data_IF_014416207634
#
_entry.id   IF_014416207634
#
_cell.length_a   1.000
_cell.length_b   1.000
_cell.length_c   1.000
_cell.angle_alpha   90.00
_cell.angle_beta   90.00
_cell.angle_gamma   90.00
#
_symmetry.space_group_name_H-M   'P 1'
#
loop_
_entity.id
_entity.type
_entity.pdbx_description
1 polymer ?
#
# COMPACT_ATOMS: atom_id res chain seq x y z
N UNK A 1 -4.20 9.23 30.62
CA UNK A 1 -3.97 7.82 30.29
C UNK A 1 -2.70 7.13 30.05
N UNK A 2 -1.98 7.06 31.23
CA UNK A 2 -0.77 6.26 31.45
C UNK A 2 -1.03 5.59 30.57
N UNK A 3 -1.69 4.24 30.62
CA UNK A 3 -1.55 2.82 29.84
C UNK A 3 -1.28 3.04 27.97
N UNK A 4 -1.57 4.37 27.78
CA UNK A 4 -1.56 4.71 26.34
C UNK A 4 0.10 4.81 25.89
N UNK A 5 0.40 3.47 24.99
CA UNK A 5 1.69 3.04 24.61
C UNK A 5 2.19 4.16 23.39
N UNK A 6 0.75 4.32 22.34
CA UNK A 6 1.34 4.64 21.01
C UNK A 6 -0.31 5.95 20.64
N UNK A 7 0.28 7.19 20.19
CA UNK A 7 -1.10 7.32 19.46
C UNK A 7 -0.82 7.71 18.00
N UNK A 8 -2.02 7.18 17.33
CA UNK A 8 -1.61 7.05 16.05
C UNK A 8 -2.83 7.91 15.13
N UNK A 9 -2.87 8.38 14.20
CA UNK A 9 -4.14 9.13 13.20
C UNK A 9 -4.17 8.74 11.97
N UNK A 10 -5.04 8.89 11.07
CA UNK A 10 -4.94 8.84 9.48
C UNK A 10 -5.00 10.27 9.06
N UNK A 11 -4.22 10.11 8.36
CA UNK A 11 -3.56 11.73 7.37
C UNK A 11 -3.63 11.23 6.29
N UNK A 12 -4.78 12.06 5.62
CA UNK A 12 -4.29 12.40 4.20
C UNK A 12 -3.38 12.85 3.40
N UNK A 13 -2.59 13.17 2.49
CA UNK A 13 -1.42 13.83 1.68
C UNK A 13 -1.87 15.60 1.73
N UNK A 14 -3.06 15.33 1.45
CA UNK A 14 -3.34 17.17 1.30
C UNK A 14 -3.65 17.89 2.91
N UNK A 15 -3.98 16.80 3.72
CA UNK A 15 -3.88 17.17 5.04
C UNK A 15 -2.63 17.66 5.58
N UNK A 16 -1.68 17.14 5.40
CA UNK A 16 -0.35 16.80 5.61
C UNK A 16 1.08 17.80 5.12
N UNK A 17 0.75 17.98 3.74
CA UNK A 17 1.13 18.79 2.86
C UNK A 17 0.62 20.53 2.79
N UNK A 18 -0.26 20.65 3.41
CA UNK A 18 -0.84 22.08 3.82
C UNK A 18 -0.50 22.60 5.51
N UNK A 19 0.32 21.42 6.11
CA UNK A 19 0.77 21.92 7.42
C UNK A 19 2.08 22.33 7.13
N UNK A 20 2.79 23.54 7.72
CA UNK A 20 4.14 23.79 8.33
C UNK A 20 4.97 22.33 8.67
N UNK A 21 6.12 22.41 8.87
CA UNK A 21 7.03 20.97 9.46
C UNK A 21 7.06 21.30 10.76
N UNK A 22 7.00 22.89 11.12
CA UNK A 22 6.85 22.79 12.56
C UNK A 22 5.77 22.49 13.28
N UNK A 23 4.78 22.66 12.73
CA UNK A 23 3.43 22.30 13.03
C UNK A 23 3.14 20.75 13.08
N UNK A 24 3.90 19.83 12.02
CA UNK A 24 4.01 18.30 12.35
C UNK A 24 4.88 18.38 13.47
N UNK A 25 5.78 18.56 13.85
CA UNK A 25 7.20 18.49 14.79
C UNK A 25 6.25 18.54 16.16
N UNK A 26 5.32 19.95 16.33
CA UNK A 26 4.52 19.94 17.12
C UNK A 26 3.29 18.88 17.96
N UNK A 27 3.02 18.73 16.50
CA UNK A 27 1.96 17.43 16.64
C UNK A 27 2.73 15.88 17.54
N UNK A 28 4.30 15.81 17.54
CA UNK A 28 4.94 14.35 17.79
C UNK A 28 5.37 14.85 19.08
N UNK A 29 5.71 15.88 19.19
CA UNK A 29 5.79 16.43 20.55
C UNK A 29 4.56 16.69 21.80
N UNK A 30 3.73 16.81 21.01
CA UNK A 30 1.74 16.16 21.94
C UNK A 30 1.89 14.87 22.10
N UNK A 31 2.77 13.84 21.10
CA UNK A 31 2.45 12.73 21.52
C UNK A 31 1.83 11.87 20.59
N UNK A 32 1.64 12.71 19.14
CA UNK A 32 1.23 11.60 17.83
C UNK A 32 2.31 11.21 17.56
N UNK A 33 2.56 9.56 17.78
CA UNK A 33 3.76 8.47 17.03
C UNK A 33 3.42 8.35 16.14
N UNK A 34 2.15 7.71 15.07
CA UNK A 34 2.29 7.47 13.63
C UNK A 34 1.59 7.57 13.21
N UNK A 35 1.47 8.03 11.81
CA UNK A 35 0.43 8.68 10.86
C UNK A 35 -0.01 7.38 9.85
N UNK A 36 -0.70 7.05 9.81
CA UNK A 36 -1.66 5.94 8.05
C UNK A 36 -1.68 7.04 7.64
N UNK A 37 -0.84 6.30 6.13
CA UNK A 37 -1.10 7.18 5.09
C UNK A 37 -1.40 6.70 3.43
N UNK A 38 -2.45 6.66 2.97
CA UNK A 38 -2.84 5.71 1.82
C UNK A 38 -2.10 6.93 0.81
N UNK A 39 -1.03 5.86 0.09
CA UNK A 39 -0.11 5.89 -0.99
C UNK A 39 -1.06 5.33 -2.55
N UNK A 40 -1.94 4.12 -2.15
CA UNK A 40 -2.77 3.30 -2.87
C UNK A 40 -1.86 2.62 -4.11
N UNK A 41 -1.65 3.32 -5.00
CA UNK A 41 -0.57 3.36 -6.09
C UNK A 41 0.87 4.23 -6.36
N UNK A 42 1.46 3.69 -6.88
CA UNK A 42 3.07 4.95 -7.24
C UNK A 42 2.67 5.56 -8.86
N UNK A 43 1.95 5.42 -9.48
CA UNK A 43 1.33 5.51 -11.07
C UNK A 43 0.55 6.78 -10.39
N UNK A 44 0.56 7.49 -11.15
CA UNK A 44 0.08 8.89 -11.59
C UNK A 44 -1.38 8.61 -12.25
N UNK A 45 -0.80 7.79 -12.97
CA UNK A 45 -1.88 7.40 -14.17
C UNK A 45 -3.23 6.39 -13.26
N UNK A 46 -2.51 5.21 -12.70
CA UNK A 46 -3.51 4.66 -11.48
C UNK A 46 -4.09 5.70 -10.64
N UNK A 47 -3.64 6.40 -9.98
CA UNK A 47 -3.96 7.88 -8.89
C UNK A 47 -5.00 8.65 -9.44
N UNK A 48 -4.77 8.79 -10.86
CA UNK A 48 -6.20 9.81 -11.39
C UNK A 48 -7.18 8.77 -11.87
N UNK A 49 -7.25 7.73 -12.10
CA UNK A 49 -8.20 7.06 -12.25
C UNK A 49 -8.93 6.28 -11.41
N UNK A 50 -8.81 6.51 -10.09
CA UNK A 50 -9.32 6.02 -8.71
C UNK A 50 -9.28 7.66 -7.94
N UNK A 51 -9.49 8.59 -8.78
CA UNK A 51 -9.75 9.92 -8.44
C UNK A 51 -8.83 10.03 -6.81
N UNK A 52 -7.73 9.95 -6.28
CA UNK A 52 -7.25 10.11 -5.42
C UNK A 52 -6.87 11.74 -5.53
N UNK A 53 -6.58 12.51 -6.37
CA UNK A 53 -6.67 13.82 -6.04
C UNK A 53 -5.41 14.28 -5.84
N UNK A 54 -4.42 13.33 -5.49
CA UNK A 54 -2.72 13.59 -5.35
C UNK A 54 -1.72 12.57 -6.32
N UNK A 55 -0.77 13.49 -6.46
CA UNK A 55 0.62 12.45 -7.62
C UNK A 55 1.08 11.53 -6.30
N UNK A 56 1.74 11.24 -7.20
CA UNK A 56 2.63 9.92 -6.24
C UNK A 56 3.57 10.65 -5.69
N UNK A 57 4.86 11.96 -6.10
CA UNK A 57 5.19 12.41 -5.35
C UNK A 57 4.71 13.41 -4.35
N UNK A 58 4.07 13.50 -4.76
CA UNK A 58 3.13 14.96 -3.41
C UNK A 58 2.96 13.82 -2.21
N UNK A 59 2.24 12.47 -2.34
CA UNK A 59 2.37 11.38 -1.18
C UNK A 59 3.60 11.07 -0.70
N UNK A 60 4.23 11.30 -1.56
CA UNK A 60 5.94 10.67 -1.18
C UNK A 60 6.22 11.58 -0.32
N UNK A 61 6.39 13.13 -0.79
CA UNK A 61 7.02 14.08 -0.39
C UNK A 61 5.87 14.62 1.11
N UNK A 62 4.60 14.14 1.25
CA UNK A 62 3.71 14.15 2.73
C UNK A 62 4.22 13.36 3.58
N UNK A 63 4.47 11.77 3.32
CA UNK A 63 5.12 11.15 4.16
C UNK A 63 6.74 11.16 4.65
N UNK A 64 7.39 11.65 3.69
CA UNK A 64 8.62 12.62 4.19
C UNK A 64 8.75 13.28 5.35
N UNK A 65 7.59 14.40 5.29
CA UNK A 65 7.43 15.27 6.04
C UNK A 65 6.88 15.08 7.29
N UNK A 66 6.16 13.51 7.12
CA UNK A 66 5.92 13.24 8.66
C UNK A 66 6.90 12.12 9.64
N UNK A 67 8.05 11.67 8.37
CA UNK A 67 9.20 11.13 8.81
C UNK A 67 9.85 12.01 9.70
N UNK A 68 10.35 13.59 8.77
CA UNK A 68 11.07 14.17 9.46
C UNK A 68 10.60 14.94 11.05
N UNK A 69 9.56 14.82 10.88
CA UNK A 69 8.73 15.14 12.26
C UNK A 69 9.26 14.29 13.49
N UNK A 70 9.68 12.99 13.52
CA UNK A 70 9.82 12.28 14.25
C UNK A 70 8.72 11.08 13.82
N UNK A 71 7.38 11.54 13.50
CA UNK A 71 6.55 10.20 13.62
C UNK A 71 7.10 8.93 12.60
N UNK A 72 6.73 8.00 13.37
CA UNK A 72 6.60 6.70 12.20
C UNK A 72 5.72 6.54 11.37
N UNK A 73 5.91 6.05 10.00
CA UNK A 73 5.25 6.24 8.90
C UNK A 73 4.60 4.74 8.61
N UNK A 74 3.11 4.50 8.48
CA UNK A 74 2.44 3.20 7.86
C UNK A 74 2.29 3.90 6.16
N UNK A 75 2.53 3.31 5.70
CA UNK A 75 1.91 2.95 4.28
C UNK A 75 1.26 2.03 3.95
N UNK A 76 0.02 2.56 3.36
CA UNK A 76 -1.13 1.32 2.47
C UNK A 76 -1.41 1.28 0.84
N UNK A 77 -1.06 0.55 0.49
CA UNK A 77 -1.20 0.34 -1.04
C UNK A 77 -1.96 -0.66 -1.28
N UNK A 78 -3.38 -0.62 -2.60
CA UNK A 78 -4.21 -1.55 -3.17
C UNK A 78 -3.44 -2.13 -4.48
N UNK A 79 -3.24 -3.87 -4.55
CA UNK A 79 -2.66 -4.48 -5.92
C UNK A 79 -4.08 -4.95 -6.63
N UNK A 80 -4.02 -4.45 -7.72
CA UNK A 80 -4.96 -4.48 -8.33
C UNK A 80 -5.82 -3.36 -8.94
N UNK A 81 -5.04 -1.68 -8.48
CA UNK A 81 -5.71 -0.76 -9.00
C UNK A 81 -5.62 -0.53 -10.01
N UNK A 82 -4.50 -1.19 -10.79
CA UNK A 82 -3.54 -0.74 -12.43
C UNK A 82 -4.73 -1.54 -13.25
N UNK A 83 -5.59 -2.69 -12.94
CA UNK A 83 -6.16 -3.33 -13.69
C UNK A 83 -4.70 -4.53 -14.52
N UNK A 84 -5.29 -4.95 -15.65
CA UNK A 84 -4.24 -5.77 -16.22
C UNK A 84 -3.36 -4.92 -17.03
N UNK A 85 -3.83 -3.75 -18.01
CA UNK A 85 -3.23 -2.78 -18.49
C UNK A 85 -2.34 -2.02 -17.91
N UNK A 86 -2.05 -1.54 -16.27
CA UNK A 86 -1.13 -0.91 -15.44
C UNK A 86 -0.69 -1.31 -14.62
N UNK A 87 -0.81 -2.58 -14.62
CA UNK A 87 -0.30 -3.65 -13.39
C UNK A 87 1.22 -3.76 -13.39
N UNK A 88 2.05 -3.80 -14.59
CA UNK A 88 3.28 -3.92 -14.23
C UNK A 88 3.78 -2.52 -13.75
N UNK A 89 3.11 -1.40 -14.47
CA UNK A 89 3.76 0.06 -14.38
C UNK A 89 3.64 0.16 -12.65
N UNK A 90 1.94 -0.36 -12.08
CA UNK A 90 1.38 -0.40 -10.78
C UNK A 90 2.42 -0.28 -10.10
N UNK A 91 2.75 -1.80 -10.02
CA UNK A 91 3.55 -2.75 -9.09
C UNK A 91 5.22 -1.82 -9.05
N UNK A 92 5.95 -1.56 -10.26
CA UNK A 92 7.26 -1.09 -10.27
C UNK A 92 7.10 0.49 -9.38
N UNK A 93 5.86 1.30 -10.43
CA UNK A 93 6.32 2.72 -9.58
C UNK A 93 5.51 2.86 -7.92
N UNK A 94 4.65 1.90 -7.70
CA UNK A 94 4.70 1.98 -5.87
C UNK A 94 6.35 1.15 -5.12
N UNK A 95 6.38 0.23 -5.70
CA UNK A 95 7.48 -0.32 -5.16
C UNK A 95 8.94 0.87 -5.14
N UNK A 96 9.10 1.72 -6.37
CA UNK A 96 9.54 3.53 -6.51
C UNK A 96 9.36 4.22 -5.11
N UNK A 97 8.22 4.48 -4.86
CA UNK A 97 7.56 5.20 -4.16
C UNK A 97 7.54 5.04 -2.28
N UNK A 98 7.39 4.02 -2.36
CA UNK A 98 7.99 2.87 -0.90
C UNK A 98 9.17 3.18 -0.87
N UNK A 99 10.27 2.90 -1.80
CA UNK A 99 11.91 2.77 -1.76
C UNK A 99 12.50 4.00 -1.41
N UNK A 100 11.41 5.49 -1.97
CA UNK A 100 11.62 6.72 -1.15
C UNK A 100 11.50 6.91 0.04
N UNK A 101 10.46 6.53 0.22
CA UNK A 101 9.82 6.86 1.72
C UNK A 101 10.66 5.58 2.94
N UNK A 102 10.72 4.71 2.90
CA UNK A 102 11.12 3.70 3.33
C UNK A 102 10.55 3.92 4.66
N UNK A 103 8.76 3.86 4.09
CA UNK A 103 8.35 4.06 6.12
C UNK A 103 8.42 2.52 6.89
N UNK A 104 7.88 2.84 8.03
CA UNK A 104 8.11 1.91 9.02
C UNK A 104 7.43 0.72 8.85
N UNK A 105 6.13 0.74 8.19
CA UNK A 105 5.38 -0.22 8.12
C UNK A 105 4.80 -0.30 6.54
N UNK A 106 4.19 -1.37 5.67
CA UNK A 106 3.82 -1.18 4.62
C UNK A 106 2.96 -2.02 4.84
N UNK A 107 1.52 -1.64 4.33
CA UNK A 107 0.45 -2.79 4.68
C UNK A 107 0.02 -2.88 2.81
N UNK A 108 -0.47 -3.85 2.60
CA UNK A 108 -0.46 -4.26 0.89
C UNK A 108 -1.71 -4.80 1.26
N UNK A 109 -3.06 -4.46 0.75
CA UNK A 109 -4.47 -4.92 0.47
C UNK A 109 -4.64 -5.35 -1.12
N UNK A 110 -5.56 -6.26 -1.45
CA UNK A 110 -5.96 -6.26 -2.67
C UNK A 110 -7.61 -5.88 -3.00
N UNK A 111 -7.62 -5.02 -3.86
CA UNK A 111 -8.41 -4.14 -4.45
C UNK A 111 -10.54 -5.80 -4.17
N UNK A 112 -11.37 -4.81 -3.67
CA UNK A 112 -12.34 -5.17 -3.29
C UNK A 112 -13.32 -4.22 -3.16
N UNK A 113 -14.55 -4.61 -4.13
CA UNK A 113 -15.62 -3.48 -4.26
C UNK A 113 -16.48 -3.94 -2.78
N UNK A 114 -16.47 -3.39 -1.86
CA UNK A 114 -17.38 -3.38 -0.62
C UNK A 114 -18.89 -2.23 -0.66
N UNK A 115 -18.56 -1.01 -1.21
CA UNK A 115 -19.74 -0.04 -1.28
C UNK A 115 -19.59 0.41 -2.88
N UNK A 116 -20.47 0.59 -3.68
CA UNK A 116 -21.17 1.53 -4.94
C UNK A 116 -19.71 2.74 -5.14
N UNK A 117 -18.87 2.41 -5.99
CA UNK A 117 -17.77 3.49 -6.20
C UNK A 117 -17.77 3.38 -7.59
N UNK A 118 -17.31 5.17 -8.21
CA UNK A 118 -16.86 5.26 -9.66
C UNK A 118 -16.54 3.78 -10.24
N UNK A 119 -15.27 3.16 -9.82
CA UNK A 119 -14.41 2.08 -10.01
C UNK A 119 -15.15 0.94 -10.24
N UNK A 120 -16.22 0.58 -9.20
CA UNK A 120 -16.92 -0.43 -9.37
C UNK A 120 -17.87 -0.80 -10.60
N UNK A 121 -18.65 0.97 -10.83
CA UNK A 121 -18.89 1.06 -12.11
C UNK A 121 -18.52 0.80 -13.20
N UNK A 122 -17.18 1.13 -13.39
CA UNK A 122 -16.52 0.98 -14.30
C UNK A 122 -16.77 -0.70 -14.63
N UNK A 123 -16.01 -1.18 -13.87
CA UNK A 123 -15.90 -2.74 -13.91
C UNK A 123 -17.29 -3.17 -14.46
N UNK A 124 -18.33 -2.88 -13.73
CA UNK A 124 -19.77 -3.95 -14.32
C UNK A 124 -20.45 -3.10 -15.94
N UNK A 125 -19.63 -1.87 -15.86
CA UNK A 125 -19.96 -1.56 -17.25
C UNK A 125 -18.69 -2.49 -18.42
N UNK A 126 -17.89 -2.95 -17.73
CA UNK A 126 -16.64 -3.18 -18.50
C UNK A 126 -15.42 -2.95 -19.24
N UNK A 127 -15.38 -1.73 -18.73
CA UNK A 127 -14.39 -0.43 -18.77
C UNK A 127 -13.33 -0.76 -17.68
N UNK A 128 -13.15 -1.37 -16.53
CA UNK A 128 -12.38 -2.09 -15.69
C UNK A 128 -12.36 -3.45 -15.73
N UNK A 129 -11.05 -3.85 -15.81
CA UNK A 129 -10.85 -5.31 -15.69
C UNK A 129 -10.46 -5.77 -13.84
N UNK A 130 -11.13 -6.35 -13.26
CA UNK A 130 -10.70 -7.05 -11.97
C UNK A 130 -9.93 -8.17 -12.26
N UNK A 131 -8.84 -8.08 -11.43
CA UNK A 131 -7.62 -8.75 -11.45
C UNK A 131 -8.13 -10.43 -11.00
N UNK A 132 -7.78 -11.46 -11.56
CA UNK A 132 -7.63 -12.61 -10.68
C UNK A 132 -6.61 -13.03 -9.91
N UNK A 133 -6.78 -14.10 -8.80
CA UNK A 133 -5.86 -14.39 -7.81
C UNK A 133 -4.49 -14.73 -8.39
N UNK A 134 -4.22 -15.38 -9.44
CA UNK A 134 -3.14 -15.44 -10.73
C UNK A 134 -2.05 -13.98 -11.04
N UNK A 135 -3.17 -13.38 -11.62
CA UNK A 135 -2.34 -11.42 -11.64
C UNK A 135 -1.67 -11.14 -10.95
N UNK A 136 -3.23 -10.48 -9.93
CA UNK A 136 -2.93 -10.40 -8.56
C UNK A 136 -1.60 -10.85 -7.82
N UNK A 137 -0.96 -12.34 -7.75
CA UNK A 137 -0.03 -13.02 -7.21
C UNK A 137 1.73 -12.41 -8.07
N UNK A 138 1.30 -12.27 -8.98
CA UNK A 138 2.19 -11.41 -10.23
C UNK A 138 2.75 -10.03 -10.23
N UNK A 139 1.37 -9.38 -10.16
CA UNK A 139 1.88 -7.79 -9.59
C UNK A 139 2.39 -7.75 -8.14
N UNK A 140 2.37 -8.42 -7.48
CA UNK A 140 2.51 -8.20 -5.90
C UNK A 140 4.36 -9.15 -6.12
N UNK A 141 4.75 -9.95 -6.83
CA UNK A 141 5.87 -10.50 -7.19
C UNK A 141 6.65 -9.08 -7.76
N UNK A 142 6.20 -8.77 -9.02
CA UNK A 142 6.69 -7.61 -9.45
C UNK A 142 7.19 -6.25 -8.76
N UNK A 143 5.93 -6.00 -7.74
CA UNK A 143 6.39 -4.92 -6.51
C UNK A 143 7.58 -5.38 -5.21
N UNK A 144 7.63 -6.33 -5.01
CA UNK A 144 8.60 -6.89 -4.14
C UNK A 144 10.06 -7.35 -4.49
N UNK A 145 10.04 -7.62 -5.71
CA UNK A 145 11.21 -7.83 -7.19
C UNK A 145 11.96 -6.14 -6.74
N UNK A 146 11.27 -5.37 -7.04
CA UNK A 146 11.82 -4.12 -7.21
C UNK A 146 11.85 -3.03 -5.70
N UNK A 147 11.40 -3.32 -4.51
CA UNK A 147 11.08 -2.37 -3.47
C UNK A 147 12.27 -2.93 -2.80
N UNK A 148 13.09 -1.94 -2.48
CA UNK A 148 14.59 -1.40 -1.58
C UNK A 148 14.09 -0.28 -0.75
N UNK A 149 13.33 -0.85 0.87
CA UNK A 149 12.87 -0.74 2.11
C UNK A 149 13.26 -1.56 3.18
N UNK A 150 14.99 -1.25 3.46
CA UNK A 150 15.57 -1.76 4.50
C UNK A 150 14.59 -1.73 5.81
N UNK A 151 14.67 -2.84 6.60
CA UNK A 151 13.83 -2.47 8.26
C UNK A 151 12.02 -2.27 8.06
N UNK A 152 11.41 -2.03 6.62
CA UNK A 152 10.02 -2.24 6.74
C UNK A 152 9.21 -3.04 6.84
N UNK A 153 8.41 -3.42 7.95
CA UNK A 153 7.44 -4.34 8.32
C UNK A 153 6.50 -3.63 7.07
N UNK A 154 6.83 -5.26 6.35
CA UNK A 154 5.85 -5.44 4.86
C UNK A 154 4.93 -6.53 5.66
N UNK A 155 3.40 -6.20 5.65
CA UNK A 155 1.91 -7.08 5.95
C UNK A 155 1.06 -7.02 4.60
N UNK A 156 1.16 -7.94 4.40
CA UNK A 156 -0.33 -8.61 3.15
C UNK A 156 -0.77 -9.56 3.63
N UNK A 157 -1.16 -9.77 4.93
CA UNK A 157 -1.96 -10.40 5.64
C UNK A 157 -3.37 -10.45 5.82
N UNK A 158 -3.77 -8.87 5.34
CA UNK A 158 -4.97 -8.45 5.18
C UNK A 158 -6.01 -9.34 4.86
N UNK A 159 -7.56 -9.81 5.47
CA UNK A 159 -8.33 -10.73 4.70
C UNK A 159 -8.68 -10.76 2.93
N UNK A 160 -8.46 -9.16 2.59
CA UNK A 160 -8.29 -8.63 1.29
C UNK A 160 -7.89 -9.99 0.10
N UNK A 161 -6.03 -9.99 0.72
CA UNK A 161 -5.20 -10.91 0.07
C UNK A 161 -5.32 -12.10 -0.03
N UNK A 162 -5.02 -13.04 -1.50
CA UNK A 162 -5.10 -14.04 -1.75
C UNK A 162 -4.02 -14.77 -1.25
N UNK A 163 -2.65 -14.08 -1.00
CA UNK A 163 -1.48 -14.77 -0.41
C UNK A 163 -1.51 -14.07 0.72
N UNK A 164 -1.18 -14.75 2.29
CA UNK A 164 -0.67 -14.20 3.25
C UNK A 164 0.90 -13.63 3.03
N UNK A 165 1.43 -13.14 3.37
CA UNK A 165 2.73 -11.93 3.18
C UNK A 165 2.90 -11.52 4.67
N UNK A 166 4.02 -12.04 5.05
CA UNK A 166 4.86 -10.77 6.24
C UNK A 166 5.90 -11.07 6.46
N UNK A 167 7.19 -9.95 6.49
CA UNK A 167 8.39 -9.86 6.90
C UNK A 167 8.90 -9.00 6.86
N UNK A 168 10.38 -8.95 7.15
CA UNK A 168 10.87 -7.49 7.32
C UNK A 168 11.94 -6.94 5.81
N UNK A 169 11.36 -6.06 5.48
CA UNK A 169 12.01 -5.58 4.11
C UNK A 169 13.53 -5.26 4.30
N UNK A 170 14.80 -5.96 3.76
CA UNK A 170 14.98 -6.88 2.64
C UNK A 170 15.11 -8.00 3.01
N UNK A 171 15.62 -8.12 4.18
CA UNK A 171 15.64 -9.56 5.13
C UNK A 171 14.92 -10.77 4.50
N UNK A 172 13.67 -10.20 4.18
CA UNK A 172 12.47 -11.46 4.18
C UNK A 172 11.91 -11.30 2.95
N UNK A 173 12.56 -10.40 2.23
CA UNK A 173 12.20 -10.38 0.76
C UNK A 173 11.72 -11.33 -0.13
N UNK A 174 13.00 -12.32 -0.24
CA UNK A 174 13.30 -13.43 -1.03
C UNK A 174 12.39 -14.98 -0.41
N UNK A 175 11.97 -15.00 0.81
CA UNK A 175 11.07 -15.70 1.18
C UNK A 175 9.67 -15.21 1.12
N UNK A 176 9.63 -14.14 0.90
CA UNK A 176 8.23 -13.84 0.54
C UNK A 176 7.94 -13.95 -1.24
N UNK A 177 8.78 -13.35 -2.13
CA UNK A 177 9.36 -13.86 -3.28
C UNK A 177 8.59 -15.51 -3.48
N UNK A 178 9.58 -16.36 -2.69
CA UNK A 178 9.56 -17.41 -3.14
C UNK A 178 8.03 -18.43 -2.79
N UNK A 179 7.47 -18.18 -1.98
CA UNK A 179 6.36 -18.36 -1.44
C UNK A 179 4.84 -18.07 -2.48
N UNK A 180 5.15 -16.74 -2.99
CA UNK A 180 4.47 -16.16 -4.28
C UNK A 180 5.00 -17.42 -5.49
N UNK A 181 6.17 -17.21 -5.99
CA UNK A 181 6.06 -18.45 -7.03
C UNK A 181 5.54 -19.74 -6.50
N UNK A 182 5.74 -20.00 -5.52
CA UNK A 182 5.16 -21.58 -5.21
C UNK A 182 3.13 -21.43 -5.59
N UNK A 183 2.62 -20.53 -5.40
CA UNK A 183 1.57 -19.84 -5.58
C UNK A 183 0.92 -20.10 -6.93
N UNK A 184 1.64 -19.43 -7.85
CA UNK A 184 1.84 -19.16 -9.24
C UNK A 184 2.30 -20.52 -9.56
N UNK A 185 3.01 -21.48 -9.18
CA UNK A 185 3.29 -23.09 -9.54
C UNK A 185 1.83 -23.62 -8.92
N UNK A 186 1.41 -23.31 -8.40
CA UNK A 186 -0.28 -24.46 -7.56
C UNK A 186 0.43 -25.25 -6.66
N UNK A 187 1.45 -25.00 -5.80
CA UNK A 187 2.02 -25.60 -4.92
C UNK A 187 1.31 -24.75 -3.50
N UNK A 188 0.94 -23.99 -3.54
CA UNK A 188 0.36 -22.91 -2.52
C UNK A 188 -1.41 -22.42 -3.01
N UNK A 189 -1.99 -22.93 -2.09
CA UNK A 189 -3.59 -22.71 -3.00
C UNK A 189 -3.77 -21.30 -2.13
N UNK A 190 -4.71 -20.48 -3.63
CA UNK A 190 -5.29 -19.00 -3.29
C UNK A 190 -6.37 -19.11 -2.15
N UNK A 191 -6.52 -18.19 -1.53
CA UNK A 191 -7.71 -17.66 -0.72
C UNK A 191 -8.88 -17.91 -1.43
N UNK A 192 -10.10 -18.18 -1.61
CA UNK A 192 -11.64 -18.30 -2.38
C UNK A 192 -11.71 -17.07 -1.74
N UNK A 193 -12.59 -16.85 -2.92
CA UNK A 193 -13.78 -15.25 -2.73
C UNK A 193 -14.16 -15.35 -1.24
N UNK A 194 -14.84 -16.60 -0.99
CA UNK A 194 -15.70 -16.27 0.10
C UNK A 194 -15.19 -16.14 1.37
N UNK A 195 -14.05 -15.97 1.60
CA UNK A 195 -12.99 -16.14 2.74
C UNK A 195 -12.29 -14.84 2.42
N UNK A 196 -12.26 -13.96 1.85
CA UNK A 196 -11.67 -12.77 1.74
C UNK A 196 -12.86 -11.58 1.81
N UNK A 197 -12.44 -10.85 2.89
CA UNK A 197 -13.40 -10.09 4.30
C UNK A 197 -13.91 -9.07 3.28
N UNK A 198 -14.82 -9.11 4.12
CA UNK A 198 -15.86 -7.60 3.58
C UNK A 198 -15.68 -7.33 4.98
#
# INVERSE_FOLDING_TARGET
FPECERVTSYGSPASILVKKQEDLNMLHELGLDMIYLGLESGSDEVLRRINKGETADEIVRAGLMVKEAGMKLSVTCIAGLGSLELSEEHAIKTAEALSRMKPEYIGLLTLLFELPTPLMRDWQEGRFYLMNPIEIAHETLILLEHIDSEGSIFRANHASNYVNLAGTLNQDREAMCARLRKALEGKIKFKSEQYRAR
#
